data_IF_818767061551
#
_entry.id   IF_818767061551
#
_cell.length_a   1.000
_cell.length_b   1.000
_cell.length_c   1.000
_cell.angle_alpha   90.00
_cell.angle_beta   90.00
_cell.angle_gamma   90.00
#
_symmetry.space_group_name_H-M   'P 1'
#
loop_
_entity.id
_entity.type
_entity.pdbx_description
1 polymer ?
#
# COMPACT_ATOMS: atom_id res chain seq x y z
N UNK A 1 -18.93 -15.52 23.81
CA UNK A 1 -18.75 -14.51 22.73
C UNK A 1 -17.21 -14.45 23.05
N UNK A 2 -16.29 -15.06 23.27
CA UNK A 2 -15.18 -14.54 24.07
C UNK A 2 -13.83 -15.24 23.28
N UNK A 3 -13.80 -15.98 22.29
CA UNK A 3 -12.57 -16.79 21.94
C UNK A 3 -11.72 -15.34 20.86
N UNK A 4 -12.56 -14.57 20.55
CA UNK A 4 -12.13 -13.46 19.98
C UNK A 4 -11.25 -12.54 20.72
N UNK A 5 -11.61 -12.32 22.03
CA UNK A 5 -10.81 -11.59 23.18
C UNK A 5 -9.57 -12.30 23.74
N UNK A 6 -10.08 -13.65 23.83
CA UNK A 6 -8.52 -14.59 24.24
C UNK A 6 -7.67 -14.52 23.31
N UNK A 7 -8.01 -14.95 22.02
CA UNK A 7 -7.23 -14.99 20.72
C UNK A 7 -6.16 -13.18 20.87
N UNK A 8 -6.61 -12.37 21.01
CA UNK A 8 -6.32 -11.44 20.98
C UNK A 8 -5.46 -10.97 23.00
N UNK A 9 -5.92 -11.63 23.69
CA UNK A 9 -5.89 -11.04 24.65
C UNK A 9 -4.96 -12.38 25.82
N UNK A 10 -4.38 -13.90 24.77
CA UNK A 10 -3.75 -14.86 25.64
C UNK A 10 -2.08 -14.19 26.38
N UNK A 11 -2.33 -12.90 26.93
CA UNK A 11 -1.08 -12.73 27.84
C UNK A 11 -0.11 -12.21 26.98
N UNK A 12 -0.22 -10.81 26.38
CA UNK A 12 0.59 -10.27 25.40
C UNK A 12 1.12 -10.05 24.31
N UNK A 13 0.77 -11.38 23.83
CA UNK A 13 2.02 -11.63 22.34
C UNK A 13 1.30 -11.76 21.23
N UNK A 14 -0.43 -11.51 21.37
CA UNK A 14 -0.60 -11.36 20.27
C UNK A 14 -0.71 -9.87 19.22
N UNK A 15 -0.13 -8.68 20.00
CA UNK A 15 0.53 -7.80 19.57
C UNK A 15 1.86 -7.67 19.05
N UNK A 16 2.73 -8.81 19.00
CA UNK A 16 3.96 -9.13 18.48
C UNK A 16 3.68 -9.27 16.81
N UNK A 17 2.73 -10.55 17.10
CA UNK A 17 2.74 -10.97 15.94
C UNK A 17 1.77 -10.22 14.80
N UNK A 18 0.98 -9.33 15.21
CA UNK A 18 0.29 -8.60 14.59
C UNK A 18 0.75 -7.02 14.22
N UNK A 19 2.12 -6.91 14.89
CA UNK A 19 2.98 -5.50 14.54
C UNK A 19 3.95 -6.39 13.76
N UNK A 20 3.99 -7.25 13.85
CA UNK A 20 5.51 -7.62 12.44
C UNK A 20 4.73 -7.86 10.82
N UNK A 21 3.57 -8.76 11.38
CA UNK A 21 2.74 -8.76 10.03
C UNK A 21 2.45 -7.69 9.76
N UNK A 22 1.94 -6.55 10.15
CA UNK A 22 1.47 -5.28 10.01
C UNK A 22 2.61 -4.36 9.39
N UNK A 23 3.78 -4.50 10.19
CA UNK A 23 5.08 -3.82 9.70
C UNK A 23 5.35 -4.72 8.18
N UNK A 24 5.27 -5.81 8.00
CA UNK A 24 5.16 -6.18 6.29
C UNK A 24 4.45 -6.29 5.61
N UNK A 25 2.99 -5.84 5.82
CA UNK A 25 1.84 -5.32 5.05
C UNK A 25 2.00 -4.14 4.72
N UNK A 26 2.54 -3.50 5.97
CA UNK A 26 2.53 -1.90 5.62
C UNK A 26 4.10 -1.56 4.19
N UNK A 27 5.29 -2.42 4.50
CA UNK A 27 6.09 -2.84 3.40
C UNK A 27 5.27 -3.08 2.00
N UNK A 28 4.91 -3.75 2.12
CA UNK A 28 3.85 -4.51 1.09
C UNK A 28 3.18 -3.27 0.19
N UNK A 29 1.76 -2.78 1.01
CA UNK A 29 0.94 -1.94 1.23
C UNK A 29 1.53 -0.52 0.09
N UNK A 30 3.20 -0.05 0.94
CA UNK A 30 4.02 1.21 0.31
C UNK A 30 4.39 0.77 -1.11
N UNK A 31 5.43 -0.51 -1.60
CA UNK A 31 5.63 -1.30 -2.68
C UNK A 31 4.61 -1.09 -3.62
N UNK A 32 3.55 -1.41 -3.20
CA UNK A 32 2.47 -1.19 -4.41
C UNK A 32 2.00 0.51 -4.94
N UNK A 33 1.72 1.25 -3.13
CA UNK A 33 1.50 2.64 -3.31
C UNK A 33 2.29 3.43 -4.09
N UNK A 34 3.69 3.28 -4.01
CA UNK A 34 4.57 4.28 -4.61
C UNK A 34 4.94 4.47 -6.11
N UNK A 35 5.05 3.00 -7.04
CA UNK A 35 4.83 3.23 -8.15
C UNK A 35 3.51 3.41 -8.40
N UNK A 36 2.71 3.15 -8.09
CA UNK A 36 0.85 3.23 -8.59
C UNK A 36 0.74 5.20 -8.91
N UNK A 37 1.09 5.47 -7.47
CA UNK A 37 1.58 7.28 -7.79
C UNK A 37 2.59 7.64 -8.97
N UNK A 38 3.77 7.10 -8.88
CA UNK A 38 4.72 7.58 -10.32
C UNK A 38 4.04 7.55 -11.24
N UNK A 39 3.39 6.46 -11.05
CA UNK A 39 2.82 6.28 -12.65
C UNK A 39 1.47 6.88 -13.35
N UNK A 40 0.83 7.76 -12.49
CA UNK A 40 -0.11 8.58 -12.69
C UNK A 40 0.56 9.66 -13.02
N UNK A 41 1.51 10.17 -12.55
CA UNK A 41 2.29 11.44 -12.95
C UNK A 41 3.02 11.13 -14.07
N UNK A 42 3.47 10.16 -14.87
CA UNK A 42 4.27 9.63 -15.75
C UNK A 42 2.93 9.60 -16.78
N UNK A 43 1.86 9.07 -16.73
CA UNK A 43 1.03 9.03 -17.78
C UNK A 43 0.54 10.91 -17.66
N UNK A 44 0.22 11.35 -16.91
CA UNK A 44 0.24 12.79 -17.30
C UNK A 44 1.07 13.78 -17.82
N UNK A 45 1.91 13.35 -17.81
CA UNK A 45 3.60 13.59 -18.52
C UNK A 45 3.16 13.28 -20.32
N UNK A 46 3.31 12.07 -20.32
CA UNK A 46 2.93 11.62 -22.10
C UNK A 46 1.61 11.85 -22.45
N UNK A 47 0.76 11.85 -21.85
CA UNK A 47 -0.92 12.92 -22.03
C UNK A 47 -0.90 14.32 -22.87
N UNK A 48 0.58 15.32 -22.45
CA UNK A 48 0.70 16.10 -22.88
C UNK A 48 1.42 16.53 -23.81
N UNK A 49 2.46 15.60 -23.99
CA UNK A 49 3.30 15.28 -25.28
C UNK A 49 3.12 14.83 -26.38
N UNK A 50 1.84 14.00 -26.34
CA UNK A 50 1.09 13.19 -27.13
C UNK A 50 -0.03 14.66 -27.61
N UNK A 51 -0.28 15.31 -27.38
CA UNK A 51 -0.69 16.50 -28.00
C UNK A 51 -0.16 17.29 -28.80
N UNK A 52 0.88 17.78 -28.52
CA UNK A 52 1.86 18.64 -29.13
C UNK A 52 1.99 18.25 -30.80
N UNK A 53 2.72 16.62 -30.22
CA UNK A 53 2.96 15.37 -31.70
C UNK A 53 1.63 15.57 -32.68
N UNK A 54 0.42 15.76 -32.37
CA UNK A 54 -0.84 15.69 -33.18
C UNK A 54 -1.36 16.95 -34.25
N UNK A 55 -0.23 18.28 -33.56
CA UNK A 55 -0.10 19.34 -34.30
C UNK A 55 0.70 19.65 -35.48
N UNK A 56 0.36 19.06 -36.37
CA UNK A 56 0.89 19.45 -37.81
C UNK A 56 0.29 21.15 -38.34
#
# INVERSE_FOLDING_TARGET
MDTLREFFHMGGYGFYVWGSYGMAFIVLVANVIVPVLRTRELRGRLARQARMERQP
#
